data_IF_529044117564
#
_entry.id   IF_529044117564
#
_cell.length_a   1.000
_cell.length_b   1.000
_cell.length_c   1.000
_cell.angle_alpha   90.00
_cell.angle_beta   90.00
_cell.angle_gamma   90.00
#
_symmetry.space_group_name_H-M   'P 1'
#
loop_
_entity.id
_entity.type
_entity.pdbx_description
1 polymer ?
#
# COMPACT_ATOMS: atom_id res chain seq x y z
N UNK A 1 55.21 -49.39 -2.83
CA UNK A 1 54.51 -48.50 -4.40
C UNK A 1 52.77 -48.46 -3.77
N UNK A 2 52.95 -47.23 -3.17
CA UNK A 2 51.58 -46.86 -3.22
C UNK A 2 51.60 -45.49 -3.74
N UNK A 3 50.89 -45.16 -4.68
CA UNK A 3 50.67 -43.85 -5.29
C UNK A 3 49.72 -43.27 -6.53
N UNK A 4 48.97 -44.57 -7.34
CA UNK A 4 48.19 -44.71 -7.87
C UNK A 4 46.52 -44.47 -7.72
N UNK A 5 46.32 -44.85 -6.49
CA UNK A 5 45.17 -44.85 -6.20
C UNK A 5 44.42 -43.09 -5.50
N UNK A 6 45.16 -42.23 -4.99
CA UNK A 6 44.72 -40.98 -4.88
C UNK A 6 44.74 -40.38 -5.93
N UNK A 7 45.34 -40.10 -6.86
CA UNK A 7 45.25 -39.81 -8.13
C UNK A 7 44.34 -39.56 -8.87
N UNK A 8 43.49 -40.68 -9.21
CA UNK A 8 42.39 -40.85 -10.02
C UNK A 8 41.11 -40.72 -9.32
N UNK A 9 41.28 -40.56 -7.81
CA UNK A 9 39.67 -40.26 -6.63
C UNK A 9 39.98 -38.91 -7.21
N UNK A 10 41.11 -37.83 -6.67
CA UNK A 10 41.19 -36.81 -6.80
C UNK A 10 40.92 -35.89 -8.58
N UNK A 11 40.89 -36.89 -9.20
CA UNK A 11 40.69 -36.28 -10.80
C UNK A 11 39.08 -36.26 -10.98
N UNK A 12 38.58 -37.47 -10.26
CA UNK A 12 36.89 -37.65 -9.89
C UNK A 12 36.19 -36.78 -9.24
N UNK A 13 36.82 -36.50 -8.34
CA UNK A 13 36.37 -35.41 -7.57
C UNK A 13 36.55 -33.62 -8.08
N UNK A 14 37.60 -33.61 -8.45
CA UNK A 14 37.93 -32.35 -9.78
C UNK A 14 36.53 -32.10 -10.45
N UNK A 15 36.30 -33.12 -11.70
CA UNK A 15 35.64 -33.22 -12.48
C UNK A 15 33.66 -33.09 -11.99
N UNK A 16 33.67 -33.97 -10.91
CA UNK A 16 32.66 -33.24 -10.30
C UNK A 16 32.40 -31.94 -9.80
N UNK A 17 33.24 -31.57 -8.92
CA UNK A 17 33.27 -30.07 -8.60
C UNK A 17 32.80 -29.30 -10.30
N UNK A 18 33.55 -29.23 -11.23
CA UNK A 18 33.71 -28.36 -12.18
C UNK A 18 32.49 -29.10 -13.41
N UNK A 19 31.55 -30.23 -13.23
CA UNK A 19 30.39 -30.55 -13.67
C UNK A 19 29.79 -29.80 -12.79
N UNK A 20 29.49 -29.47 -11.14
CA UNK A 20 28.34 -29.07 -10.68
C UNK A 20 28.80 -27.33 -10.86
N UNK A 21 29.44 -26.30 -10.55
CA UNK A 21 30.14 -25.19 -11.42
C UNK A 21 29.52 -24.98 -12.37
N UNK A 22 29.78 -25.93 -13.78
CA UNK A 22 29.65 -25.15 -15.19
C UNK A 22 27.38 -25.83 -15.27
N UNK A 23 27.16 -26.65 -14.19
CA UNK A 23 25.64 -26.67 -14.04
C UNK A 23 25.20 -25.49 -13.25
N UNK A 24 25.74 -25.69 -13.06
CA UNK A 24 25.56 -23.75 -11.82
C UNK A 24 25.30 -22.66 -12.54
N UNK A 25 26.24 -22.65 -13.28
CA UNK A 25 26.56 -21.39 -14.30
C UNK A 25 25.97 -21.16 -15.82
N UNK A 26 25.74 -22.62 -16.26
CA UNK A 26 24.65 -22.99 -16.91
C UNK A 26 22.94 -22.89 -16.83
N UNK A 27 22.63 -22.55 -15.26
CA UNK A 27 21.49 -22.21 -14.94
C UNK A 27 21.18 -20.85 -14.35
N UNK A 28 22.16 -20.25 -14.09
CA UNK A 28 22.51 -19.07 -13.85
C UNK A 28 22.09 -18.21 -12.10
N UNK A 29 22.05 -19.44 -11.71
CA UNK A 29 21.68 -19.47 -10.52
C UNK A 29 22.68 -19.12 -9.41
N UNK A 30 23.03 -18.00 -9.33
CA UNK A 30 24.10 -17.40 -7.95
C UNK A 30 23.43 -17.83 -6.26
N UNK A 31 24.17 -18.31 -5.95
CA UNK A 31 23.53 -18.83 -4.40
C UNK A 31 23.27 -17.37 -3.78
N UNK A 32 21.84 -17.14 -3.12
CA UNK A 32 21.76 -15.49 -2.98
C UNK A 32 20.78 -14.91 -3.00
N UNK A 33 19.88 -14.94 -3.77
CA UNK A 33 18.34 -14.66 -3.85
C UNK A 33 17.43 -15.40 -3.39
N UNK A 34 17.12 -15.59 -2.40
CA UNK A 34 15.52 -16.41 -1.77
C UNK A 34 14.28 -15.75 -1.93
N UNK A 35 14.53 -14.31 -2.45
CA UNK A 35 13.22 -13.41 -2.15
C UNK A 35 12.73 -13.66 -3.50
N UNK A 36 13.64 -13.73 -4.60
CA UNK A 36 13.28 -13.76 -6.21
C UNK A 36 12.50 -15.06 -6.37
N UNK A 37 12.22 -16.30 -5.52
CA UNK A 37 12.07 -17.55 -5.52
C UNK A 37 10.39 -17.31 -5.11
N UNK A 38 9.62 -16.81 -4.43
CA UNK A 38 8.48 -16.79 -3.50
C UNK A 38 7.72 -16.26 -4.91
N UNK A 39 6.36 -16.82 -4.17
CA UNK A 39 5.37 -16.32 -5.11
C UNK A 39 5.24 -15.31 -5.20
N UNK A 40 4.17 -14.10 -5.99
CA UNK A 40 4.22 -12.72 -6.03
C UNK A 40 3.36 -12.09 -4.91
N UNK A 41 2.20 -13.03 -4.43
CA UNK A 41 1.53 -12.74 -3.03
C UNK A 41 3.14 -13.11 -1.52
N UNK A 42 3.75 -13.69 -1.09
CA UNK A 42 4.15 -14.29 -0.59
C UNK A 42 5.40 -12.79 -0.42
N UNK A 43 5.69 -12.39 -2.12
CA UNK A 43 6.44 -11.17 -2.30
C UNK A 43 5.99 -9.89 -1.12
N UNK A 44 4.78 -9.74 -2.12
CA UNK A 44 3.78 -8.57 -2.16
C UNK A 44 3.47 -8.32 -0.07
N UNK A 45 3.66 -9.37 0.77
CA UNK A 45 3.42 -9.57 2.16
C UNK A 45 4.43 -9.28 2.69
N UNK A 46 5.65 -9.39 1.92
CA UNK A 46 6.56 -9.06 2.89
C UNK A 46 7.75 -7.69 2.81
N UNK A 47 7.08 -6.85 1.19
CA UNK A 47 7.03 -5.98 0.89
C UNK A 47 5.89 -4.44 1.92
N UNK A 48 5.12 -5.18 2.58
CA UNK A 48 4.15 -4.53 3.13
C UNK A 48 4.20 -4.46 4.71
N UNK A 49 5.66 -5.17 5.54
CA UNK A 49 5.59 -5.46 6.62
C UNK A 49 6.00 -3.55 7.18
N UNK A 50 5.23 -2.90 8.36
CA UNK A 50 5.55 -1.85 8.65
C UNK A 50 6.71 -1.56 9.26
N UNK A 51 7.14 -0.33 9.53
CA UNK A 51 8.26 0.03 10.51
C UNK A 51 7.56 0.84 11.34
N UNK A 52 8.39 0.69 12.27
CA UNK A 52 7.73 1.78 13.59
C UNK A 52 8.39 3.60 13.26
N UNK A 53 7.77 4.49 13.52
CA UNK A 53 7.95 5.65 13.16
C UNK A 53 7.86 6.51 14.59
N UNK A 54 8.90 7.16 15.18
CA UNK A 54 9.34 7.62 16.33
C UNK A 54 8.47 8.46 16.01
N UNK A 55 7.64 9.59 15.51
CA UNK A 55 7.22 10.62 15.44
C UNK A 55 6.16 10.57 14.75
N UNK A 56 5.05 9.79 14.71
CA UNK A 56 3.86 9.09 14.39
C UNK A 56 3.23 8.85 15.40
N UNK A 57 2.02 9.77 15.51
CA UNK A 57 1.14 9.20 16.56
C UNK A 57 0.09 9.02 15.39
N UNK A 58 -0.61 7.45 15.78
CA UNK A 58 -1.10 7.34 15.08
C UNK A 58 -2.88 7.72 15.58
N UNK A 59 -3.79 8.06 14.55
CA UNK A 59 -5.23 8.14 14.86
C UNK A 59 -6.08 7.27 13.98
N UNK A 60 -7.56 7.23 14.15
CA UNK A 60 -8.35 6.81 13.18
C UNK A 60 -9.54 7.92 12.94
N UNK A 61 -9.14 8.70 11.08
CA UNK A 61 -10.19 9.40 11.10
C UNK A 61 -11.14 8.74 9.83
N UNK A 62 -12.40 9.46 10.48
CA UNK A 62 -13.28 9.01 9.62
C UNK A 62 -14.36 8.02 10.63
N UNK A 63 -15.08 7.18 10.03
CA UNK A 63 -16.12 6.41 10.28
C UNK A 63 -15.43 5.59 11.41
N UNK A 64 -16.26 4.94 12.44
CA UNK A 64 -15.83 4.26 13.72
C UNK A 64 -15.06 2.43 12.92
N UNK A 65 -15.89 2.17 11.57
CA UNK A 65 -15.22 1.18 11.24
C UNK A 65 -14.87 1.18 9.66
N UNK A 66 -15.39 0.79 8.78
CA UNK A 66 -15.82 0.99 6.93
C UNK A 66 -15.49 2.17 7.02
N UNK A 67 -14.77 2.42 5.94
CA UNK A 67 -14.59 4.01 5.75
C UNK A 67 -13.85 5.23 6.61
N UNK A 68 -13.35 4.46 7.46
CA UNK A 68 -12.31 5.39 8.59
C UNK A 68 -10.82 4.48 8.73
N UNK A 69 -9.80 5.77 8.62
CA UNK A 69 -8.32 5.15 8.44
C UNK A 69 -7.71 5.38 9.32
N UNK A 70 -6.52 4.94 9.68
CA UNK A 70 -5.59 4.86 10.68
C UNK A 70 -4.68 5.60 10.10
N UNK A 71 -4.00 7.53 10.54
CA UNK A 71 -3.24 8.08 10.14
C UNK A 71 -2.34 8.65 11.04
N UNK A 72 -0.87 9.12 10.77
CA UNK A 72 -0.23 9.75 11.81
C UNK A 72 -0.68 11.11 11.81
N UNK A 73 -1.71 11.58 12.91
CA UNK A 73 -2.59 12.82 12.55
C UNK A 73 -1.96 14.23 12.78
N UNK A 74 -0.63 13.50 13.99
CA UNK A 74 0.58 14.89 14.36
C UNK A 74 1.51 15.50 13.13
N UNK A 75 1.42 14.58 11.65
CA UNK A 75 2.08 14.40 10.51
C UNK A 75 1.56 15.22 9.32
N UNK A 76 -0.18 15.85 9.89
CA UNK A 76 -0.89 16.56 9.00
C UNK A 76 -1.44 17.58 8.71
N UNK A 77 -0.33 18.75 9.61
CA UNK A 77 -0.12 19.84 9.82
C UNK A 77 0.21 20.62 8.99
N UNK A 78 0.84 20.30 7.84
CA UNK A 78 1.81 21.17 6.48
C UNK A 78 0.64 20.62 5.54
N UNK A 79 -0.09 19.85 5.40
CA UNK A 79 -1.29 19.13 4.03
C UNK A 79 -1.74 20.60 3.74
N UNK A 80 -1.66 20.91 2.52
CA UNK A 80 -2.86 22.22 2.21
C UNK A 80 -4.01 21.56 1.47
N UNK A 81 -4.41 20.45 1.06
CA UNK A 81 -5.78 19.90 1.05
C UNK A 81 -5.57 18.24 0.69
N UNK A 82 -6.96 17.90 1.01
CA UNK A 82 -6.79 16.37 0.72
C UNK A 82 -7.79 15.94 -0.33
N UNK A 83 -7.49 14.65 -0.62
CA UNK A 83 -8.41 13.93 -1.57
C UNK A 83 -8.76 12.68 -0.95
N UNK A 84 -10.02 12.22 -1.41
CA UNK A 84 -10.88 11.00 -0.76
C UNK A 84 -11.25 10.24 -2.02
N UNK A 85 -10.67 9.26 -2.03
CA UNK A 85 -11.36 8.44 -3.59
C UNK A 85 -12.29 7.17 -2.93
N UNK A 86 -13.24 7.28 -4.09
CA UNK A 86 -14.39 5.52 -3.83
C UNK A 86 -15.12 6.01 -2.47
N UNK A 87 -16.10 7.56 -2.36
CA UNK A 87 -16.65 7.31 -1.45
C UNK A 87 -18.15 7.16 -1.80
N UNK A 88 -18.81 6.05 -1.02
CA UNK A 88 -20.06 5.60 -1.34
C UNK A 88 -21.23 6.24 -0.61
N UNK A 89 -21.20 7.91 -1.21
CA UNK A 89 -22.22 8.59 -0.59
C UNK A 89 -21.64 9.08 0.96
N UNK A 90 -20.95 9.08 1.46
CA UNK A 90 -20.79 9.47 2.50
C UNK A 90 -18.94 9.25 2.68
N UNK A 91 -18.47 10.46 3.55
CA UNK A 91 -16.97 10.42 4.06
C UNK A 91 -16.75 11.43 4.99
N UNK A 92 -16.60 10.60 5.96
CA UNK A 92 -16.16 11.24 6.99
C UNK A 92 -15.16 11.44 7.36
N UNK A 93 -13.68 10.97 6.80
CA UNK A 93 -12.62 10.90 6.65
C UNK A 93 -12.18 12.26 6.47
N UNK A 94 -12.77 12.57 4.76
CA UNK A 94 -12.42 13.22 4.41
C UNK A 94 -12.93 14.73 5.20
N UNK A 95 -14.06 14.95 5.76
CA UNK A 95 -14.93 16.22 6.59
C UNK A 95 -13.97 15.94 7.94
N UNK A 96 -13.48 15.06 8.10
CA UNK A 96 -12.65 15.10 9.88
C UNK A 96 -11.20 15.70 9.02
N UNK A 97 -10.60 15.57 7.97
CA UNK A 97 -9.08 15.96 7.40
C UNK A 97 -9.68 17.59 7.44
N UNK A 98 -10.86 18.09 6.62
CA UNK A 98 -11.38 19.08 6.37
C UNK A 98 -11.22 20.05 7.46
N UNK A 99 -12.17 19.78 8.18
CA UNK A 99 -12.24 20.45 9.59
C UNK A 99 -11.45 20.43 10.55
N UNK A 100 -10.41 19.46 10.60
CA UNK A 100 -9.46 19.69 11.92
C UNK A 100 -8.57 19.95 11.34
N UNK A 101 -8.05 20.45 9.66
CA UNK A 101 -7.18 21.40 9.50
C UNK A 101 -7.30 22.51 8.49
N UNK A 102 -8.32 22.85 8.58
CA UNK A 102 -8.74 23.84 7.91
C UNK A 102 -8.37 23.82 6.30
N UNK A 103 -8.60 22.44 5.74
CA UNK A 103 -8.15 22.46 4.46
C UNK A 103 -9.14 21.84 3.25
N UNK A 104 -8.80 22.20 2.32
CA UNK A 104 -9.74 21.53 1.25
C UNK A 104 -10.01 20.33 0.77
N UNK A 105 -11.01 19.69 0.68
CA UNK A 105 -10.77 18.10 0.46
C UNK A 105 -11.86 17.67 -0.55
N UNK A 106 -11.26 17.81 -2.16
CA UNK A 106 -11.55 16.61 -3.09
C UNK A 106 -12.33 15.28 -2.97
N UNK A 107 -13.98 15.09 -3.08
CA UNK A 107 -14.05 14.08 -2.78
C UNK A 107 -14.68 13.58 -4.04
N UNK A 108 -14.03 12.26 -4.33
CA UNK A 108 -14.32 11.54 -5.46
C UNK A 108 -15.31 9.91 -5.69
N UNK A 109 -15.91 10.49 -6.67
CA UNK A 109 -16.58 8.89 -6.68
C UNK A 109 -17.56 9.21 -8.29
N UNK A 110 -17.60 7.87 -9.43
CA UNK A 110 -18.46 8.27 -10.06
C UNK A 110 -19.59 6.86 -10.22
N UNK A 111 -20.03 6.28 -9.40
CA UNK A 111 -20.92 4.99 -9.51
C UNK A 111 -21.99 5.77 -7.92
N UNK A 112 -21.54 6.29 -7.15
CA UNK A 112 -22.21 6.89 -5.99
C UNK A 112 -22.40 8.08 -6.24
N UNK A 113 -23.37 9.15 -6.95
CA UNK A 113 -23.62 10.61 -7.24
C UNK A 113 -23.85 11.23 -5.80
N UNK A 114 -24.00 10.66 -4.66
CA UNK A 114 -24.55 11.09 -3.68
C UNK A 114 -23.46 11.85 -3.21
N UNK A 115 -23.58 13.33 -2.65
CA UNK A 115 -22.55 14.49 -2.24
C UNK A 115 -22.75 14.14 -0.59
N UNK A 116 -21.59 13.34 0.09
CA UNK A 116 -21.71 13.51 1.17
C UNK A 116 -21.50 14.98 2.24
N UNK A 117 -22.37 14.91 3.21
CA UNK A 117 -23.01 15.82 4.43
C UNK A 117 -21.31 16.23 5.19
N UNK A 118 -21.10 17.38 5.09
CA UNK A 118 -19.61 17.43 5.91
C UNK A 118 -20.31 18.95 6.54
N UNK A 119 -20.72 19.33 7.61
CA UNK A 119 -20.72 20.54 8.20
C UNK A 119 -20.04 20.94 8.80
N UNK A 120 -20.00 22.28 8.49
CA UNK A 120 -18.56 23.30 8.96
C UNK A 120 -17.28 22.60 7.64
N UNK A 121 -16.58 21.68 7.14
CA UNK A 121 -15.46 21.69 6.17
C UNK A 121 -15.69 22.00 5.28
N UNK A 122 -14.88 22.18 4.24
CA UNK A 122 -14.83 22.98 3.12
C UNK A 122 -14.62 21.25 1.96
N UNK A 123 -15.58 20.28 1.75
CA UNK A 123 -15.41 19.25 0.83
C UNK A 123 -15.84 20.01 -0.29
N UNK A 124 -15.15 19.10 -1.23
CA UNK A 124 -15.96 19.59 -3.18
C UNK A 124 -16.29 18.00 -3.43
N UNK A 125 -16.85 17.85 -3.95
CA UNK A 125 -17.79 16.55 -4.48
C UNK A 125 -17.30 16.56 -6.10
N UNK A 126 -16.81 15.74 -6.46
CA UNK A 126 -16.77 15.57 -8.07
C UNK A 126 -16.62 13.80 -8.40
N UNK A 127 -18.36 13.69 -9.40
CA UNK A 127 -18.79 12.62 -10.28
C UNK A 127 -17.55 11.85 -10.88
N UNK A 128 -16.25 12.07 -10.89
CA UNK A 128 -15.29 11.55 -11.61
C UNK A 128 -14.63 9.98 -10.74
N UNK A 129 -14.22 9.18 -11.66
CA UNK A 129 -13.31 7.75 -10.84
C UNK A 129 -11.86 8.70 -11.34
N UNK A 130 -11.39 7.89 -10.80
CA UNK A 130 -9.66 8.07 -10.71
C UNK A 130 -9.25 6.62 -11.32
N UNK A 131 -8.38 6.94 -12.21
CA UNK A 131 -7.71 5.88 -13.13
C UNK A 131 -6.15 6.22 -13.89
N UNK A 132 -5.53 5.59 -14.38
CA UNK A 132 -4.23 5.31 -15.51
C UNK A 132 -4.22 6.80 -16.32
N UNK A 133 -5.01 7.17 -17.02
CA UNK A 133 -5.56 7.82 -17.97
C UNK A 133 -6.88 8.50 -18.39
N UNK A 134 -6.57 9.63 -18.72
CA UNK A 134 -8.07 9.81 -19.22
C UNK A 134 -8.95 9.15 -20.42
N UNK A 135 -10.14 8.95 -19.84
CA UNK A 135 -11.41 8.04 -20.51
C UNK A 135 -12.24 8.05 -20.00
N UNK A 136 -13.00 8.39 -20.97
CA UNK A 136 -15.19 7.90 -20.56
C UNK A 136 -15.39 5.96 -20.85
N UNK A 137 -15.69 5.84 -20.04
CA UNK A 137 -16.63 4.41 -19.93
C UNK A 137 -17.78 4.10 -21.12
N UNK A 138 -18.11 2.84 -21.39
CA UNK A 138 -19.44 2.69 -21.68
C UNK A 138 -20.77 3.89 -21.79
N UNK A 139 -20.76 3.81 -20.28
CA UNK A 139 -21.90 4.58 -19.90
C UNK A 139 -21.72 6.33 -20.02
N UNK A 140 -20.49 6.80 -20.32
CA UNK A 140 -20.30 7.83 -20.47
C UNK A 140 -19.60 8.42 -19.22
N UNK A 141 -19.28 7.30 -17.81
CA UNK A 141 -18.60 7.86 -16.90
C UNK A 141 -17.00 8.43 -16.89
N UNK A 142 -16.87 9.59 -16.71
CA UNK A 142 -15.65 10.10 -16.49
C UNK A 142 -14.03 9.36 -15.43
N UNK A 143 -13.18 8.69 -16.15
CA UNK A 143 -12.16 8.42 -15.51
C UNK A 143 -11.28 9.60 -16.04
N UNK A 144 -10.21 9.58 -15.38
CA UNK A 144 -9.12 10.55 -15.34
C UNK A 144 -7.88 10.14 -13.74
N UNK A 145 -6.42 10.94 -14.26
CA UNK A 145 -5.65 10.93 -14.13
C UNK A 145 -5.39 11.34 -12.29
N UNK A 146 -4.71 11.00 -11.27
CA UNK A 146 -4.57 11.78 -10.11
C UNK A 146 -3.66 12.89 -10.35
N UNK A 147 -3.04 12.92 -11.23
CA UNK A 147 -2.23 14.27 -12.14
C UNK A 147 -3.09 15.35 -12.33
N UNK A 148 -3.88 14.90 -13.44
CA UNK A 148 -5.23 15.75 -13.91
C UNK A 148 -5.73 16.84 -12.55
N UNK A 149 -6.05 15.53 -12.36
CA UNK A 149 -7.16 16.00 -10.79
C UNK A 149 -6.62 17.24 -9.93
N UNK A 150 -5.51 16.56 -9.78
CA UNK A 150 -4.75 17.38 -8.72
C UNK A 150 -4.47 19.00 -9.04
N UNK A 151 -3.75 18.93 -10.64
CA UNK A 151 -3.60 19.79 -11.42
C UNK A 151 -5.05 20.77 -11.86
N UNK A 152 -5.92 20.43 -12.15
CA UNK A 152 -7.27 21.00 -11.56
C UNK A 152 -7.74 21.68 -10.74
N UNK A 153 -7.76 20.97 -9.65
CA UNK A 153 -8.00 21.26 -8.38
C UNK A 153 -7.11 22.84 -7.91
N UNK A 154 -6.06 23.06 -8.87
CA UNK A 154 -5.03 24.00 -7.96
C UNK A 154 -3.44 23.59 -7.47
N UNK A 155 -3.86 22.38 -7.02
CA UNK A 155 -3.02 21.41 -6.12
C UNK A 155 -1.56 20.64 -6.77
N UNK A 156 -1.66 20.78 -7.72
CA UNK A 156 -0.66 20.21 -8.63
C UNK A 156 0.75 20.77 -8.04
N UNK A 157 1.12 21.42 -7.63
CA UNK A 157 2.58 21.38 -6.44
C UNK A 157 2.76 21.96 -5.11
N UNK A 158 0.93 21.31 -4.69
CA UNK A 158 1.18 21.44 -2.84
C UNK A 158 0.92 19.90 -2.48
N UNK A 159 1.19 20.13 -1.03
CA UNK A 159 1.71 18.89 -0.32
C UNK A 159 -0.05 18.34 0.17
N UNK A 160 -0.51 17.11 -0.22
CA UNK A 160 -1.62 16.95 -0.05
C UNK A 160 -1.75 15.35 1.10
N UNK A 161 -3.03 15.17 1.66
CA UNK A 161 -3.07 13.75 2.02
C UNK A 161 -3.99 12.86 0.88
N UNK A 162 -3.92 11.71 0.58
CA UNK A 162 -4.58 10.83 -0.13
C UNK A 162 -5.30 9.74 0.89
N UNK A 163 -6.45 9.64 0.89
CA UNK A 163 -7.60 8.04 0.98
C UNK A 163 -8.05 7.92 -0.51
N UNK A 164 -7.45 6.44 -0.35
CA UNK A 164 -8.13 5.98 -1.82
C UNK A 164 -8.33 4.23 -1.68
N UNK A 165 -10.10 4.07 -1.80
CA UNK A 165 -10.30 2.78 -1.91
C UNK A 165 -11.00 2.65 -3.45
N UNK A 166 -10.88 2.39 -4.21
CA UNK A 166 -11.72 2.27 -4.95
C UNK A 166 -11.58 1.18 -6.20
N UNK A 167 -11.34 -0.06 -5.55
CA UNK A 167 -11.74 -1.13 -6.06
C UNK A 167 -11.31 -1.97 -7.36
N UNK A 168 -9.56 -1.81 -7.26
CA UNK A 168 -8.90 -2.31 -8.07
C UNK A 168 -8.21 -1.24 -8.70
N UNK A 169 -8.45 -0.21 -8.96
CA UNK A 169 -7.89 0.99 -9.85
C UNK A 169 -7.05 1.65 -8.91
N UNK A 170 -6.46 1.51 -8.04
CA UNK A 170 -5.26 2.00 -7.06
C UNK A 170 -4.24 1.38 -7.57
N UNK A 171 -3.92 0.19 -8.37
CA UNK A 171 -2.70 -0.53 -8.46
C UNK A 171 -1.88 0.03 -9.66
N UNK A 172 -2.96 0.59 -11.18
CA UNK A 172 -2.23 1.16 -12.19
C UNK A 172 -2.52 2.93 -11.84
N UNK A 173 -3.30 3.32 -11.06
CA UNK A 173 -3.16 4.66 -10.56
C UNK A 173 -2.00 5.38 -10.11
N UNK A 174 -1.68 4.44 -9.10
CA UNK A 174 -0.06 4.72 -8.42
C UNK A 174 1.08 4.23 -9.46
N UNK A 175 0.78 3.13 -9.63
CA UNK A 175 2.17 3.09 -10.65
C UNK A 175 2.29 3.88 -11.98
N UNK A 176 1.41 4.26 -12.33
CA UNK A 176 1.56 5.20 -13.54
C UNK A 176 1.61 6.80 -13.05
N UNK A 177 1.16 7.30 -11.57
CA UNK A 177 1.35 8.36 -11.33
C UNK A 177 3.03 8.84 -11.40
N UNK A 178 3.04 9.72 -11.75
CA UNK A 178 4.70 10.80 -12.34
C UNK A 178 5.07 10.73 -10.60
N UNK A 179 6.50 10.69 -10.42
CA UNK A 179 7.61 10.75 -9.43
C UNK A 179 7.09 11.61 -8.28
N UNK A 180 6.98 13.13 -9.13
CA UNK A 180 6.92 14.71 -7.99
C UNK A 180 5.76 14.24 -7.83
N UNK A 181 4.45 13.95 -7.70
CA UNK A 181 3.58 13.65 -7.37
C UNK A 181 3.29 12.79 -6.83
N UNK A 182 4.06 11.60 -6.17
CA UNK A 182 4.17 10.93 -4.75
C UNK A 182 4.89 12.01 -3.94
N UNK A 183 5.82 12.43 -4.50
CA UNK A 183 6.82 13.13 -3.33
C UNK A 183 5.96 13.99 -2.67
N UNK A 184 4.96 14.68 -3.46
CA UNK A 184 4.06 15.93 -2.67
C UNK A 184 3.01 15.05 -1.68
N UNK A 185 2.89 13.76 -2.23
CA UNK A 185 2.03 13.39 -1.01
C UNK A 185 2.85 13.10 0.32
N UNK A 186 2.06 13.65 1.31
CA UNK A 186 2.19 13.42 2.70
C UNK A 186 2.06 12.14 3.33
N UNK A 187 0.39 11.95 3.47
CA UNK A 187 0.48 10.36 4.01
C UNK A 187 -0.75 9.94 2.80
N UNK A 188 -0.76 8.44 2.28
CA UNK A 188 -1.57 7.89 1.38
C UNK A 188 -1.87 6.62 2.56
N UNK A 189 -3.16 6.80 2.67
CA UNK A 189 -4.12 6.02 3.28
C UNK A 189 -4.71 4.99 1.92
N UNK A 190 -4.55 3.70 1.76
CA UNK A 190 -4.67 2.98 0.80
C UNK A 190 -5.77 1.53 1.12
N UNK A 191 -6.75 1.28 0.78
CA UNK A 191 -8.05 0.12 0.92
C UNK A 191 -6.99 -0.57 -0.22
N UNK A 192 -6.18 -1.78 -0.71
CA UNK A 192 -5.87 -2.06 -1.58
C UNK A 192 -6.66 -3.52 -2.24
N UNK A 193 -7.27 -3.75 -2.96
CA UNK A 193 -7.83 -5.00 -3.26
C UNK A 193 -7.37 -5.70 -4.31
N UNK A 194 -7.29 -7.07 -3.78
CA UNK A 194 -6.39 -8.41 -4.36
C UNK A 194 -4.75 -8.67 -3.45
N UNK A 195 -4.38 -9.37 -4.10
CA UNK A 195 -3.21 -10.22 -3.46
C UNK A 195 -2.01 -10.92 -4.15
N UNK A 196 -2.58 -11.47 -5.64
CA UNK A 196 -1.87 -12.46 -6.73
C UNK A 196 -1.15 -12.11 -7.81
N UNK A 197 -1.18 -10.74 -7.88
CA UNK A 197 -0.72 -9.88 -9.24
C UNK A 197 0.49 -9.47 -9.28
N UNK A 198 2.02 -9.99 -10.31
CA UNK A 198 3.00 -8.94 -10.07
C UNK A 198 3.02 -7.15 -10.28
N UNK A 199 2.19 -6.80 -10.89
CA UNK A 199 1.81 -5.41 -10.62
C UNK A 199 1.82 -5.21 -9.43
N UNK A 200 0.93 -5.93 -8.57
CA UNK A 200 0.72 -5.08 -6.68
C UNK A 200 1.83 -4.94 -6.23
N UNK A 201 3.35 -6.35 -6.34
CA UNK A 201 4.00 -6.04 -6.02
C UNK A 201 4.89 -4.83 -6.81
N UNK A 202 4.86 -4.66 -7.78
CA UNK A 202 5.43 -3.61 -8.77
C UNK A 202 5.01 -2.00 -7.89
N UNK A 203 3.79 -2.31 -7.51
CA UNK A 203 3.25 -0.77 -7.17
C UNK A 203 3.85 -0.41 -6.08
N UNK A 204 3.69 -1.71 -5.20
CA UNK A 204 4.37 -1.17 -3.41
C UNK A 204 6.03 -1.17 -3.21
N UNK A 205 6.80 -1.69 -4.42
CA UNK A 205 8.00 -1.39 -4.34
C UNK A 205 8.22 0.14 -4.96
N UNK A 206 7.38 1.06 -5.74
CA UNK A 206 7.39 2.29 -6.18
C UNK A 206 6.81 3.07 -5.43
N UNK A 207 6.00 2.54 -4.71
CA UNK A 207 5.20 3.57 -3.31
C UNK A 207 6.70 3.59 -2.38
N UNK A 208 7.23 2.59 -1.92
CA UNK A 208 8.24 2.21 -1.16
C UNK A 208 9.37 3.45 -1.43
N UNK A 209 9.91 3.27 -2.43
CA UNK A 209 10.95 4.51 -2.89
C UNK A 209 10.80 6.20 -2.34
N UNK A 210 9.00 6.56 -1.81
CA UNK A 210 8.93 7.85 -1.48
C UNK A 210 8.39 7.44 -0.25
N UNK A 211 7.56 6.58 0.33
CA UNK A 211 7.30 6.52 1.54
C UNK A 211 7.49 5.06 2.15
N UNK A 212 7.37 5.27 3.66
CA UNK A 212 7.57 3.87 4.88
C UNK A 212 6.49 3.56 4.97
N UNK A 213 6.03 2.21 4.68
CA UNK A 213 4.85 1.24 5.14
C UNK A 213 4.77 1.65 6.85
N UNK A 214 4.04 2.53 7.13
CA UNK A 214 3.66 2.99 8.96
C UNK A 214 2.46 2.44 9.67
N UNK A 215 1.75 1.10 8.78
CA UNK A 215 0.70 0.87 9.29
C UNK A 215 -0.43 -0.63 8.15
N UNK A 216 -0.05 -1.46 9.01
CA UNK A 216 -0.66 -2.56 7.84
C UNK A 216 -2.16 -3.15 8.69
N UNK A 217 -3.78 -3.06 8.02
CA UNK A 217 -5.17 -3.30 9.01
C UNK A 217 -5.46 -4.36 7.61
N UNK A 218 -5.89 -5.72 7.99
CA UNK A 218 -6.62 -6.51 7.38
C UNK A 218 -8.05 -6.39 7.60
N UNK A 219 -8.94 -5.21 6.60
CA UNK A 219 -10.30 -5.30 6.66
C UNK A 219 -10.72 -6.25 6.23
N UNK A 220 -11.90 -7.13 6.62
CA UNK A 220 -12.04 -8.49 6.80
C UNK A 220 -13.89 -8.67 6.11
N UNK A 221 -14.08 -8.11 5.55
CA UNK A 221 -15.47 -8.40 4.76
C UNK A 221 -15.43 -9.55 5.03
N UNK A 222 -14.69 -10.90 4.27
CA UNK A 222 -14.96 -11.95 4.42
C UNK A 222 -13.61 -12.42 5.15
N UNK A 223 -13.40 -13.48 5.69
CA UNK A 223 -11.97 -14.41 6.32
C UNK A 223 -11.91 -15.42 4.80
N UNK A 224 -9.95 -15.59 4.48
CA UNK A 224 -9.68 -15.90 3.43
C UNK A 224 -8.51 -17.11 3.90
N UNK A 225 -8.26 -17.81 3.95
CA UNK A 225 -7.60 -19.14 4.47
C UNK A 225 -6.79 -19.23 3.21
N UNK A 226 -7.59 -19.51 1.89
CA UNK A 226 -6.62 -19.62 0.33
C UNK A 226 -6.58 -18.69 0.39
N UNK A 227 -5.77 -17.75 0.75
CA UNK A 227 -5.11 -16.19 0.44
C UNK A 227 -3.64 -15.98 1.03
N UNK A 228 -3.49 -17.01 2.24
CA UNK A 228 -2.13 -16.97 3.28
C UNK A 228 -0.92 -16.68 2.30
N UNK A 229 -0.32 -15.52 2.78
CA UNK A 229 -0.41 -15.27 3.98
C UNK A 229 -1.29 -13.82 4.42
N UNK A 230 -1.92 -13.44 3.62
CA UNK A 230 -2.98 -12.51 3.64
C UNK A 230 -4.00 -13.16 4.05
N UNK A 231 -4.39 -12.72 5.14
CA UNK A 231 -5.91 -13.33 6.01
C UNK A 231 -7.25 -12.47 5.21
N UNK A 232 -7.18 -11.63 4.33
CA UNK A 232 -8.14 -11.05 3.21
C UNK A 232 -7.54 -10.62 2.13
N UNK A 233 -8.54 -10.92 1.14
CA UNK A 233 -8.42 -10.08 -0.01
C UNK A 233 -8.07 -8.75 -0.22
N UNK A 234 -8.71 -7.92 0.90
CA UNK A 234 -8.78 -6.46 0.55
C UNK A 234 -7.60 -6.01 2.31
N UNK A 235 -7.46 -4.87 2.38
CA UNK A 235 -6.37 -4.57 3.45
C UNK A 235 -5.91 -2.91 3.39
N UNK A 236 -5.98 -2.19 4.65
CA UNK A 236 -5.64 -0.84 4.32
C UNK A 236 -4.44 -0.85 4.80
N UNK A 237 -3.60 -0.01 4.22
CA UNK A 237 -1.92 0.33 4.34
C UNK A 237 -2.13 1.64 4.65
N UNK A 238 -1.44 2.01 5.54
CA UNK A 238 -1.11 3.45 5.68
C UNK A 238 0.71 4.19 5.48
N UNK A 239 0.70 4.56 4.14
CA UNK A 239 2.09 4.98 3.33
C UNK A 239 2.32 6.33 4.08
N UNK A 240 3.15 6.63 4.62
CA UNK A 240 3.75 8.02 5.44
C UNK A 240 5.48 8.38 4.65
N UNK A 241 4.99 9.21 3.99
CA UNK A 241 6.89 9.77 3.12
C UNK A 241 7.57 10.02 4.08
N UNK A 242 8.72 9.61 3.03
CA UNK A 242 9.99 9.44 3.85
C UNK A 242 10.50 10.82 4.16
N UNK A 243 9.96 11.86 4.00
CA UNK A 243 10.15 13.23 4.01
C UNK A 243 10.19 13.81 5.25
N UNK A 244 8.64 13.01 6.42
CA UNK A 244 8.04 13.48 7.44
C UNK A 244 8.38 12.49 8.40
N UNK A 245 8.33 11.10 7.82
CA UNK A 245 8.31 9.86 8.67
C UNK A 245 9.55 9.71 9.07
N UNK A 246 10.07 9.38 10.65
CA UNK A 246 11.48 9.01 11.18
C UNK A 246 11.40 7.97 11.37
N UNK A 247 11.76 7.55 10.88
CA UNK A 247 11.93 5.17 11.28
C UNK A 247 12.81 5.31 12.74
N UNK A 248 12.27 4.18 13.44
CA UNK A 248 12.40 3.97 14.77
C UNK A 248 13.20 2.54 14.63
N UNK A 249 14.64 2.13 13.97
CA UNK A 249 15.37 0.92 14.23
C UNK A 249 14.94 0.00 15.43
N UNK A 250 14.52 0.44 16.91
CA UNK A 250 14.55 -0.38 17.82
C UNK A 250 12.80 -0.60 17.92
N UNK A 251 12.36 0.32 17.69
CA UNK A 251 10.52 0.41 17.47
C UNK A 251 9.82 -1.18 17.06
N UNK A 252 8.82 -1.22 17.57
CA UNK A 252 7.60 -2.75 17.30
C UNK A 252 6.43 -2.05 16.59
N UNK A 253 6.03 -2.48 15.36
CA UNK A 253 4.70 -1.89 14.93
C UNK A 253 4.03 -2.99 16.01
N UNK A 254 2.76 -2.61 16.94
CA UNK A 254 1.76 -3.13 17.20
C UNK A 254 1.07 -3.77 15.98
N UNK A 255 0.73 -5.07 15.64
CA UNK A 255 -0.20 -5.36 14.83
C UNK A 255 -1.18 -6.44 15.28
N UNK A 256 -1.90 -7.01 15.57
CA UNK A 256 -3.25 -5.78 14.75
C UNK A 256 -3.17 -4.39 16.02
N UNK A 257 -3.38 -3.19 15.89
CA UNK A 257 -3.22 -1.99 16.63
C UNK A 257 -4.64 -1.99 17.50
N UNK A 258 -4.66 -1.29 18.50
CA UNK A 258 -6.33 -0.69 19.38
C UNK A 258 -7.07 -0.28 18.15
N UNK A 259 -6.40 0.67 17.18
CA UNK A 259 -7.43 1.30 16.81
C UNK A 259 -7.79 0.79 15.59
N UNK A 260 -7.54 -0.16 14.90
CA UNK A 260 -8.13 -1.04 14.23
C UNK A 260 -9.57 -1.35 14.12
N UNK A 261 -10.27 -1.38 13.40
CA UNK A 261 -11.80 -1.28 13.58
C UNK A 261 -12.13 -1.90 12.23
N UNK A 262 -12.22 -3.41 12.24
CA UNK A 262 -12.67 -4.71 11.41
C UNK A 262 -14.07 -4.51 11.39
N UNK A 263 -14.52 -4.97 9.91
CA UNK A 263 -16.02 -5.01 9.70
C UNK A 263 -16.33 -5.92 10.27
N UNK A 264 -15.32 -6.97 10.36
CA UNK A 264 -15.95 -8.39 11.54
C UNK A 264 -15.20 -9.03 12.18
N UNK A 265 -15.31 -8.28 13.68
CA UNK A 265 -14.08 -8.79 14.70
C UNK A 265 -13.34 -10.56 14.47
N UNK A 266 -14.71 -10.96 14.08
CA UNK A 266 -13.95 -12.62 14.05
C UNK A 266 -13.23 -13.43 13.57
N UNK A 267 -12.53 -12.70 12.36
CA UNK A 267 -11.45 -12.78 11.70
C UNK A 267 -10.28 -12.90 12.39
N UNK A 268 -10.29 -12.43 13.69
CA UNK A 268 -9.20 -11.95 14.16
C UNK A 268 -7.59 -13.26 14.34
N UNK A 269 -8.23 -13.98 14.85
CA UNK A 269 -7.27 -15.08 15.23
C UNK A 269 -6.26 -15.83 13.65
N UNK A 270 -6.52 -15.66 12.70
CA UNK A 270 -5.82 -15.84 11.75
C UNK A 270 -5.25 -14.80 11.47
N UNK A 271 -4.95 -13.60 11.62
CA UNK A 271 -4.19 -12.19 11.26
C UNK A 271 -3.12 -11.97 12.00
N UNK A 272 -3.72 -12.44 13.56
CA UNK A 272 -2.40 -12.71 14.63
C UNK A 272 -1.29 -13.49 14.53
N UNK A 273 -1.72 -14.51 13.88
CA UNK A 273 -0.72 -15.78 13.95
C UNK A 273 0.75 -15.44 13.07
N UNK A 274 -0.12 -14.41 11.94
CA UNK A 274 1.16 -13.96 10.78
C UNK A 274 1.91 -12.91 11.17
N UNK A 275 1.27 -12.24 11.41
CA UNK A 275 1.64 -10.54 12.23
C UNK A 275 2.39 -10.87 13.19
N UNK A 276 2.97 -12.33 14.43
CA UNK A 276 3.35 -12.09 15.48
C UNK A 276 4.46 -12.93 15.16
N UNK A 277 5.11 -12.97 14.22
CA UNK A 277 6.67 -13.58 13.97
C UNK A 277 7.50 -12.76 13.85
#
# INVERSE_FOLDING_TARGET
MPAKRSAAAVVVLVLLVLAVAAWMLLRGRAPGDTASDLPPREQLFAELQPVALSNCELQRFGEPHDGGYIMCGNLLSDVAAGYSYGISGYDGWGCEVSTRFDVPVHQYDCFDLTQPACPGGRTIFHAECVADRTFADEAGRPFDTLQNQFARNGDGARRVVVKMDVEGAEWTSFLRAPDELLARIDQLAIEFHGTDRLRYLQTVRRLKRFFHVAHLHFNNYACRDDRAPFPADAYEVLFVNKRIGIVDPVGRVQLPHPLDAPKLPDCHSAAVTVLGH
#
